data_IF_280787849771
#
_entry.id   IF_280787849771
#
_cell.length_a   1.000
_cell.length_b   1.000
_cell.length_c   1.000
_cell.angle_alpha   90.00
_cell.angle_beta   90.00
_cell.angle_gamma   90.00
#
_symmetry.space_group_name_H-M   'P 1'
#
loop_
_entity.id
_entity.type
_entity.pdbx_description
1 polymer ?
#
# COMPACT_ATOMS: atom_id res chain seq x y z
N UNK A 1 14.58 10.26 9.95
CA UNK A 1 14.54 9.77 8.86
C UNK A 1 13.05 9.50 8.36
N UNK A 2 12.55 10.29 7.38
CA UNK A 2 10.65 10.11 7.32
C UNK A 2 10.47 8.26 7.16
N UNK A 3 9.59 7.98 7.47
CA UNK A 3 9.20 6.78 7.93
C UNK A 3 7.27 6.58 7.15
N UNK A 4 7.20 5.72 6.40
CA UNK A 4 5.52 5.80 5.92
C UNK A 4 5.17 4.01 5.98
N UNK A 5 4.05 3.99 6.23
CA UNK A 5 3.38 2.48 6.57
C UNK A 5 2.88 2.35 5.21
N UNK A 6 2.74 1.71 4.43
CA UNK A 6 2.31 1.13 2.91
C UNK A 6 1.59 -0.20 2.95
N UNK A 7 0.25 0.08 3.14
CA UNK A 7 -0.58 -0.83 3.27
C UNK A 7 -1.36 -1.07 2.30
N UNK A 8 -2.03 -2.40 1.31
CA UNK A 8 -3.65 -2.28 0.68
C UNK A 8 -3.97 -3.44 0.84
N UNK A 9 -5.22 -3.82 0.10
CA UNK A 9 -5.80 -4.35 -0.06
C UNK A 9 -6.63 -5.60 1.69
N UNK A 10 -7.51 -4.37 1.97
CA UNK A 10 -7.92 -4.37 3.91
C UNK A 10 -9.07 -5.67 3.75
N UNK A 11 -9.67 -5.49 2.75
CA UNK A 11 -10.65 -6.33 2.35
C UNK A 11 -11.90 -6.22 3.07
N UNK A 12 -12.27 -5.22 3.73
CA UNK A 12 -13.35 -5.34 5.02
C UNK A 12 -12.63 -6.16 6.32
N UNK A 13 -11.92 -6.82 6.08
CA UNK A 13 -11.01 -7.71 7.02
C UNK A 13 -10.31 -7.55 8.44
N UNK A 14 -10.87 -7.73 9.92
CA UNK A 14 -10.67 -7.31 11.02
C UNK A 14 -9.25 -7.44 11.23
N UNK A 15 -8.98 -8.73 10.78
CA UNK A 15 -7.77 -9.27 11.22
C UNK A 15 -6.44 -8.46 10.41
N UNK A 16 -6.80 -8.18 9.15
CA UNK A 16 -6.57 -6.92 8.81
C UNK A 16 -5.97 -5.46 9.21
N UNK A 17 -7.11 -4.93 10.04
CA UNK A 17 -7.04 -4.41 10.14
C UNK A 17 -6.03 -4.02 11.74
N UNK A 18 -6.21 -5.09 12.62
CA UNK A 18 -5.46 -5.67 13.49
C UNK A 18 -4.12 -5.72 13.27
N UNK A 19 -3.56 -5.94 12.01
CA UNK A 19 -2.07 -6.27 11.49
C UNK A 19 -2.13 -4.64 11.38
N UNK A 20 -2.71 -4.00 11.18
CA UNK A 20 -2.05 -2.58 10.44
C UNK A 20 -1.81 -2.02 11.94
N UNK A 21 -2.86 -1.74 12.94
CA UNK A 21 -2.62 -1.43 14.05
C UNK A 21 -1.39 -2.06 15.32
N UNK A 22 -1.11 -2.72 15.36
CA UNK A 22 0.25 -3.32 15.45
C UNK A 22 1.45 -2.97 14.75
N UNK A 23 1.18 -2.87 13.03
CA UNK A 23 2.36 -2.22 12.92
C UNK A 23 2.62 -0.63 12.55
N UNK A 24 1.36 -0.03 12.94
CA UNK A 24 1.87 1.18 13.50
C UNK A 24 2.37 1.55 14.91
N UNK A 25 1.89 0.70 16.02
CA UNK A 25 2.37 1.04 17.34
C UNK A 25 3.85 0.48 17.20
N UNK A 26 4.39 -0.42 16.36
CA UNK A 26 5.55 -1.05 16.26
C UNK A 26 6.78 -0.06 15.39
N UNK A 27 6.09 0.55 14.62
CA UNK A 27 6.98 1.48 13.26
C UNK A 27 6.74 3.11 14.11
N UNK A 28 5.91 3.16 14.56
CA UNK A 28 5.08 5.14 14.70
C UNK A 28 5.52 5.84 13.30
N UNK A 29 4.60 5.10 12.27
CA UNK A 29 5.22 6.27 11.00
C UNK A 29 4.39 7.48 11.14
N UNK A 30 5.55 8.27 9.79
CA UNK A 30 5.08 9.44 9.70
C UNK A 30 3.69 9.97 9.23
N UNK A 31 3.20 8.57 7.63
CA UNK A 31 2.23 8.69 7.45
C UNK A 31 1.68 7.01 7.06
N UNK A 32 0.51 7.07 6.85
CA UNK A 32 0.21 5.46 5.96
C UNK A 32 -0.09 6.11 4.59
N UNK A 33 0.31 5.45 4.00
CA UNK A 33 0.15 5.37 1.80
C UNK A 33 -0.83 3.67 1.90
N UNK A 34 -2.13 4.10 1.88
CA UNK A 34 -3.33 2.92 1.67
C UNK A 34 -3.67 3.24 0.19
N UNK A 35 -3.24 1.87 -0.52
CA UNK A 35 -2.97 1.65 -1.93
C UNK A 35 -4.56 1.35 -2.63
N UNK A 36 -6.08 1.36 -1.81
CA UNK A 36 -7.10 0.71 -1.94
C UNK A 36 -7.49 -0.79 -1.99
N UNK A 37 -8.79 -0.88 -1.91
CA UNK A 37 -9.32 -1.92 -2.06
C UNK A 37 -9.86 -2.42 -0.53
N UNK A 38 -10.32 -1.24 0.20
CA UNK A 38 -10.77 -0.71 1.39
C UNK A 38 -12.06 -1.81 2.50
N UNK A 39 -13.01 -1.65 2.05
CA UNK A 39 -14.18 -2.55 2.32
C UNK A 39 -14.31 -4.15 1.98
N UNK A 40 -15.02 -3.39 0.36
CA UNK A 40 -15.21 -4.98 -0.35
C UNK A 40 -14.53 -6.12 -0.46
N UNK A 41 -14.85 -7.51 -0.33
CA UNK A 41 -14.12 -8.38 -0.40
C UNK A 41 -13.76 -8.77 -1.70
N UNK A 42 -14.35 -7.91 -2.62
CA UNK A 42 -14.44 -8.42 -4.55
C UNK A 42 -15.27 -9.73 -4.45
N UNK A 43 -15.88 -10.15 -5.89
CA UNK A 43 -16.46 -10.93 -6.32
C UNK A 43 -15.94 -12.34 -6.32
N UNK A 44 -14.01 -11.66 -6.84
CA UNK A 44 -13.58 -12.89 -7.17
C UNK A 44 -12.92 -13.63 -5.99
N UNK A 45 -12.78 -13.27 -4.56
CA UNK A 45 -12.18 -13.35 -3.39
C UNK A 45 -13.02 -14.19 -2.76
N UNK A 46 -12.44 -15.54 -2.21
CA UNK A 46 -13.31 -15.89 -1.04
C UNK A 46 -13.30 -14.72 0.48
N UNK A 47 -14.43 -14.53 1.24
CA UNK A 47 -14.43 -13.90 2.20
C UNK A 47 -13.92 -13.92 2.99
N UNK A 48 -12.89 -12.77 3.46
CA UNK A 48 -11.67 -13.45 4.72
C UNK A 48 -12.60 -13.55 5.85
N UNK A 49 -11.89 -14.57 6.91
CA UNK A 49 -12.08 -15.10 7.93
C UNK A 49 -13.20 -14.34 9.05
N UNK A 50 -12.63 -13.31 9.12
CA UNK A 50 -12.91 -12.04 9.97
C UNK A 50 -13.89 -10.61 9.24
N UNK A 51 -14.42 -11.19 8.06
CA UNK A 51 -15.14 -10.32 7.16
C UNK A 51 -15.94 -9.02 8.11
N UNK A 52 -15.41 -7.98 8.48
CA UNK A 52 -16.21 -7.29 9.88
C UNK A 52 -15.95 -5.78 8.80
N UNK A 53 -16.48 -5.19 7.76
CA UNK A 53 -16.01 -3.79 7.31
C UNK A 53 -16.83 -2.98 8.27
N UNK A 54 -17.47 -3.19 9.45
CA UNK A 54 -17.94 -2.19 10.12
C UNK A 54 -16.34 -1.82 11.14
N UNK A 55 -16.12 -2.88 11.35
CA UNK A 55 -15.19 -2.71 12.17
C UNK A 55 -13.74 -2.31 11.76
N UNK A 56 -13.77 -2.47 9.96
CA UNK A 56 -12.57 -1.66 9.33
C UNK A 56 -12.97 -0.35 9.64
N UNK A 57 -14.18 0.19 9.26
CA UNK A 57 -14.42 1.76 9.21
C UNK A 57 -14.17 2.47 10.68
N UNK A 58 -14.82 1.66 11.70
CA UNK A 58 -14.38 2.16 12.91
C UNK A 58 -12.88 2.31 13.23
N UNK A 59 -11.90 1.42 12.64
CA UNK A 59 -10.67 1.18 12.95
C UNK A 59 -10.13 2.81 11.73
N UNK A 60 -10.50 2.31 10.64
CA UNK A 60 -9.43 3.72 9.57
C UNK A 60 -10.08 5.60 10.10
N UNK A 61 -11.28 5.43 10.84
CA UNK A 61 -12.00 6.38 11.16
C UNK A 61 -11.35 6.92 12.63
N UNK A 62 -10.74 5.98 13.35
CA UNK A 62 -9.99 5.97 14.82
C UNK A 62 -8.40 6.86 14.39
N UNK A 63 -7.99 6.39 13.61
CA UNK A 63 -6.44 7.23 13.03
C UNK A 63 -6.05 7.92 12.72
N UNK A 64 -5.33 8.58 13.68
CA UNK A 64 -4.71 10.09 14.21
C UNK A 64 -3.39 9.92 13.33
N UNK A 65 -2.57 9.17 12.64
CA UNK A 65 -1.64 8.68 11.59
C UNK A 65 -1.89 9.85 10.15
N UNK A 66 -1.51 10.42 9.64
CA UNK A 66 -2.15 11.02 8.60
C UNK A 66 -2.10 9.96 7.33
N UNK A 67 -3.62 9.95 6.73
CA UNK A 67 -3.64 8.84 5.36
C UNK A 67 -3.45 9.45 4.10
N UNK A 68 -2.73 8.98 3.26
CA UNK A 68 -2.63 9.53 1.90
C UNK A 68 -3.45 8.29 1.03
N UNK A 69 -4.81 8.34 0.39
CA UNK A 69 -5.27 6.89 0.05
C UNK A 69 -5.25 7.28 -1.43
N UNK A 70 -5.41 6.21 -2.01
CA UNK A 70 -5.70 5.53 -3.64
C UNK A 70 -7.10 4.83 -3.56
N UNK A 71 -7.63 4.96 -4.85
CA UNK A 71 -9.19 4.37 -4.63
C UNK A 71 -8.42 2.92 -5.41
N UNK A 72 -8.94 2.04 -4.55
CA UNK A 72 -9.23 0.29 -5.23
C UNK A 72 -9.77 -0.09 -6.46
N UNK A 73 -10.05 -0.98 -7.17
CA UNK A 73 -11.31 -1.47 -8.09
C UNK A 73 -12.55 -1.65 -7.18
N UNK A 74 -12.23 -2.47 -6.16
CA UNK A 74 -13.32 -3.01 -5.06
C UNK A 74 -13.94 -1.43 -4.33
N UNK A 75 -13.65 -0.47 -4.29
CA UNK A 75 -13.78 0.82 -3.42
C UNK A 75 -15.01 1.31 -4.27
N UNK A 76 -15.99 2.19 -3.90
CA UNK A 76 -17.32 2.70 -4.54
C UNK A 76 -17.26 3.83 -3.82
N UNK A 77 -18.31 4.77 -4.48
CA UNK A 77 -18.59 6.05 -3.82
C UNK A 77 -19.46 6.22 -2.63
N UNK A 78 -19.69 5.02 -2.58
CA UNK A 78 -20.48 4.77 -1.10
C UNK A 78 -20.01 4.39 0.28
N UNK A 79 -18.45 4.16 -0.19
CA UNK A 79 -17.41 4.04 0.94
C UNK A 79 -17.22 4.99 1.01
N UNK A 80 -16.75 6.08 0.50
CA UNK A 80 -16.65 7.68 0.63
C UNK A 80 -17.39 7.94 1.44
N UNK A 81 -18.49 7.41 1.37
CA UNK A 81 -19.53 8.08 2.57
C UNK A 81 -19.28 7.96 4.12
N UNK A 82 -19.05 7.32 4.64
CA UNK A 82 -18.68 6.95 5.54
C UNK A 82 -17.07 6.18 6.05
N UNK A 83 -16.07 6.83 5.38
CA UNK A 83 -14.97 6.99 5.36
C UNK A 83 -14.32 8.51 5.41
N UNK A 84 -13.52 9.07 6.60
CA UNK A 84 -13.20 10.27 6.88
C UNK A 84 -12.31 10.56 6.20
N UNK A 85 -11.32 9.36 5.23
CA UNK A 85 -10.24 9.47 4.43
C UNK A 85 -10.96 9.66 3.50
N UNK A 86 -10.00 10.31 2.30
CA UNK A 86 -10.39 10.37 0.51
C UNK A 86 -9.80 9.52 0.09
N UNK A 87 -10.71 8.62 -0.85
CA UNK A 87 -10.31 7.36 -1.64
C UNK A 87 -9.99 7.34 -2.79
N UNK A 88 -10.88 8.39 -3.08
CA UNK A 88 -11.69 8.77 -4.79
C UNK A 88 -10.46 9.43 -5.49
N UNK A 89 -9.28 9.09 -5.75
CA UNK A 89 -8.49 9.52 -6.57
C UNK A 89 -7.65 8.19 -6.80
N UNK A 90 -7.46 7.98 -8.36
CA UNK A 90 -7.25 6.74 -8.91
C UNK A 90 -5.79 7.12 -8.75
N UNK A 91 -4.37 7.99 -8.51
CA UNK A 91 -3.33 7.79 -8.00
C UNK A 91 -3.21 8.88 -7.34
N UNK A 92 -1.69 9.39 -6.90
CA UNK A 92 -1.07 10.01 -5.90
C UNK A 92 0.34 10.00 -6.45
N UNK A 93 1.13 11.44 -6.62
CA UNK A 93 2.38 11.69 -6.65
C UNK A 93 2.95 12.84 -5.71
N UNK A 94 4.02 12.31 -5.43
CA UNK A 94 4.82 13.34 -4.40
C UNK A 94 6.01 12.98 -4.20
N UNK A 95 6.86 14.11 -3.96
CA UNK A 95 8.42 14.10 -4.29
C UNK A 95 8.58 13.28 -2.38
N UNK A 96 9.55 12.17 -2.82
CA UNK A 96 10.31 11.49 -2.06
C UNK A 96 12.03 11.61 -2.05
N UNK A 97 12.96 12.83 -1.41
CA UNK A 97 14.00 12.68 -1.42
C UNK A 97 13.87 13.76 -3.16
N UNK A 98 14.82 13.45 -3.54
CA UNK A 98 15.25 12.99 -4.66
C UNK A 98 14.28 13.00 -6.05
N UNK A 99 13.80 11.93 -5.70
CA UNK A 99 12.53 10.85 -6.68
C UNK A 99 11.33 11.14 -6.54
N UNK A 100 10.66 10.76 -7.33
CA UNK A 100 9.06 11.07 -7.62
C UNK A 100 8.36 9.57 -7.08
N UNK A 101 7.22 9.89 -5.68
CA UNK A 101 7.08 8.82 -5.39
C UNK A 101 5.22 8.62 -6.21
N UNK A 102 5.16 7.90 -7.09
CA UNK A 102 3.84 7.21 -7.64
C UNK A 102 2.99 6.67 -7.41
N UNK A 103 2.38 6.75 -6.73
CA UNK A 103 1.21 5.24 -5.66
C UNK A 103 -0.17 5.34 -6.34
N UNK A 104 -0.57 4.28 -6.78
CA UNK A 104 -1.84 3.53 -7.15
C UNK A 104 -2.10 2.37 -6.86
N UNK A 105 -3.58 1.99 -7.03
CA UNK A 105 -4.26 0.61 -6.82
C UNK A 105 -3.25 -0.58 -7.66
N UNK A 106 -3.05 0.22 -9.10
CA UNK A 106 -2.53 -1.03 -9.79
C UNK A 106 -3.50 -1.78 -10.65
N UNK A 107 -4.59 -1.18 -10.89
CA UNK A 107 -5.87 -1.56 -12.00
C UNK A 107 -6.03 -0.85 -12.99
N UNK A 108 -5.39 0.62 -12.88
CA UNK A 108 -5.68 1.64 -14.05
C UNK A 108 -3.96 1.93 -14.35
N UNK A 109 -3.65 2.08 -13.84
CA UNK A 109 -1.94 1.82 -13.98
C UNK A 109 -1.15 0.69 -13.02
N UNK A 110 0.23 -0.22 -14.04
CA UNK A 110 0.21 -1.16 -13.72
C UNK A 110 1.75 -1.62 -13.59
N UNK A 111 2.40 -2.12 -13.56
CA UNK A 111 3.84 -2.48 -14.27
C UNK A 111 4.02 -2.70 -15.42
N UNK A 112 2.35 -3.42 -16.44
CA UNK A 112 2.74 -3.29 -17.81
C UNK A 112 2.32 -1.91 -18.78
N UNK A 113 1.74 -0.73 -17.67
CA UNK A 113 0.78 0.36 -18.26
C UNK A 113 1.18 1.64 -17.03
N UNK A 114 2.74 1.80 -17.30
CA UNK A 114 3.30 2.80 -16.24
C UNK A 114 3.11 4.12 -16.88
N UNK A 115 2.89 5.06 -16.04
CA UNK A 115 3.35 6.41 -16.35
C UNK A 115 4.30 6.97 -16.11
N UNK A 116 4.26 7.95 -16.98
CA UNK A 116 5.61 8.76 -17.56
C UNK A 116 6.40 9.32 -16.04
N UNK A 117 7.42 8.31 -16.02
CA UNK A 117 8.54 8.73 -14.61
C UNK A 117 9.75 8.52 -15.42
N UNK A 118 10.62 9.24 -14.43
CA UNK A 118 12.04 9.42 -14.54
C UNK A 118 12.83 8.02 -14.10
N UNK A 119 14.18 7.59 -14.54
CA UNK A 119 15.29 6.62 -13.90
C UNK A 119 15.17 6.71 -12.30
N UNK A 120 14.97 5.70 -11.19
CA UNK A 120 15.11 6.19 -10.16
C UNK A 120 13.78 6.73 -9.30
N UNK A 121 12.97 6.97 -10.21
CA UNK A 121 11.33 6.74 -9.26
C UNK A 121 10.90 6.01 -8.99
N UNK A 122 9.74 5.77 -7.97
CA UNK A 122 9.00 4.56 -7.39
C UNK A 122 7.81 4.53 -7.66
N UNK A 123 6.94 4.10 -7.85
CA UNK A 123 6.21 3.04 -8.68
C UNK A 123 5.60 2.30 -7.59
N UNK A 124 4.72 2.58 -6.85
CA UNK A 124 3.78 1.77 -5.67
C UNK A 124 2.83 1.92 -6.05
N UNK A 125 1.94 0.23 -6.11
CA UNK A 125 0.70 -0.13 -5.90
C UNK A 125 0.13 -1.57 -5.29
N UNK A 126 -0.93 -2.03 -5.34
CA UNK A 126 -1.25 -3.10 -4.69
C UNK A 126 -1.99 -3.94 -5.60
N UNK A 127 -3.05 -4.36 -5.28
CA UNK A 127 -4.45 -4.71 -6.52
C UNK A 127 -3.49 -6.47 -6.70
N UNK A 128 -2.60 -6.81 -6.92
CA UNK A 128 -1.98 -7.94 -6.77
C UNK A 128 -2.03 -9.16 -5.90
N UNK A 129 -1.91 -8.40 -4.51
CA UNK A 129 -1.96 -9.09 -3.36
C UNK A 129 -0.45 -10.04 -3.09
N UNK A 130 0.24 -9.56 -3.96
CA UNK A 130 1.69 -10.66 -4.14
C UNK A 130 3.02 -9.32 -3.72
N UNK A 131 3.27 -9.49 -2.61
CA UNK A 131 4.73 -8.48 -2.56
C UNK A 131 5.46 -8.51 -2.95
N UNK A 132 6.03 -7.43 -3.77
CA UNK A 132 6.73 -7.17 -4.53
C UNK A 132 7.86 -6.11 -4.72
N UNK A 133 9.42 -6.28 -4.51
CA UNK A 133 10.34 -5.10 -4.23
C UNK A 133 11.28 -5.46 -5.27
N UNK A 134 11.43 -4.52 -6.67
CA UNK A 134 12.68 -4.66 -7.39
C UNK A 134 13.22 -3.69 -8.17
N UNK A 135 13.75 -3.09 -9.35
CA UNK A 135 14.38 -2.46 -9.75
C UNK A 135 14.10 -2.97 -11.52
N UNK A 136 13.20 -2.72 -11.99
CA UNK A 136 12.94 -2.66 -13.51
C UNK A 136 13.06 -1.36 -14.73
N UNK A 137 13.30 -1.77 -15.73
CA UNK A 137 13.98 -0.06 -16.63
C UNK A 137 14.24 0.78 -15.79
N UNK A 138 15.20 0.89 -14.42
CA UNK A 138 15.09 2.19 -14.25
C UNK A 138 14.24 2.92 -13.21
N UNK A 139 12.91 1.84 -13.41
CA UNK A 139 12.33 2.56 -12.33
C UNK A 139 12.19 0.94 -11.07
N UNK A 140 12.11 1.82 -9.97
CA UNK A 140 11.05 0.98 -8.68
C UNK A 140 9.93 0.27 -8.54
N UNK A 141 9.57 -0.85 -8.69
CA UNK A 141 8.36 -1.57 -8.79
C UNK A 141 8.29 -1.96 -7.08
N UNK A 142 7.47 -2.16 -6.61
CA UNK A 142 6.98 -2.01 -5.07
C UNK A 142 5.71 -2.39 -4.87
N UNK A 143 5.15 -3.38 -4.49
CA UNK A 143 4.02 -3.82 -3.85
C UNK A 143 4.45 -4.21 -2.43
N UNK A 144 3.47 -4.26 -1.31
CA UNK A 144 3.48 -4.37 -0.14
C UNK A 144 2.83 -5.70 0.44
N UNK A 145 1.95 -6.51 -0.84
CA UNK A 145 1.35 -7.48 -0.90
C UNK A 145 -0.61 -6.90 -0.34
N UNK A 146 -0.80 -8.08 0.40
CA UNK A 146 -1.96 -7.88 1.16
C UNK A 146 -1.85 -8.07 2.52
N UNK A 147 -2.71 -7.14 3.62
CA UNK A 147 -2.86 -7.42 4.50
C UNK A 147 -3.75 -8.04 5.08
N UNK A 148 -5.05 -8.73 4.01
CA UNK A 148 -6.03 -9.38 4.16
C UNK A 148 -5.86 -10.78 3.65
N UNK A 149 -5.94 -10.37 2.22
CA UNK A 149 -5.57 -11.73 1.04
C UNK A 149 -5.17 -12.33 0.43
N UNK A 150 -3.56 -12.44 1.42
CA UNK A 150 -2.40 -13.28 0.19
C UNK A 150 -2.57 -14.13 -0.52
N UNK A 151 -1.98 -14.06 -1.86
CA UNK A 151 -2.03 -14.95 -3.39
C UNK A 151 -0.69 -15.47 -3.25
N UNK A 152 -0.50 -16.37 -4.02
CA UNK A 152 0.86 -17.09 -4.67
C UNK A 152 1.34 -17.74 -3.65
N UNK A 153 0.90 -18.58 -2.34
CA UNK A 153 1.62 -18.78 -0.84
C UNK A 153 2.10 -18.01 -0.02
N UNK A 154 1.80 -16.55 -0.56
CA UNK A 154 2.66 -15.04 -0.02
C UNK A 154 1.95 -14.98 1.52
N UNK A 155 2.48 -14.70 2.53
CA UNK A 155 2.22 -14.18 3.57
C UNK A 155 1.62 -12.99 3.58
N UNK A 156 0.40 -12.91 4.45
CA UNK A 156 -0.19 -11.63 4.96
C UNK A 156 1.19 -10.40 5.06
N UNK A 157 0.97 -9.08 4.75
CA UNK A 157 2.24 -8.47 4.85
C UNK A 157 1.75 -6.83 4.76
N UNK A 158 2.91 -6.37 4.61
CA UNK A 158 2.70 -4.72 4.93
C UNK A 158 4.41 -4.04 4.41
N UNK A 159 4.17 -3.28 4.02
CA UNK A 159 5.17 -1.75 3.67
C UNK A 159 5.84 -1.12 4.22
N UNK A 160 6.81 -1.09 4.67
CA UNK A 160 7.41 0.17 5.25
C UNK A 160 8.61 0.75 4.49
N UNK A 161 8.51 2.23 3.84
CA UNK A 161 9.21 3.08 2.80
C UNK A 161 9.64 4.26 3.48
N UNK A 162 11.22 4.11 3.58
CA UNK A 162 11.78 5.55 3.47
C UNK A 162 11.94 6.49 2.58
N UNK A 163 13.11 7.67 2.28
CA UNK A 163 13.86 7.75 1.23
C UNK A 163 15.00 6.85 0.64
N UNK A 164 15.17 5.96 1.12
CA UNK A 164 16.52 5.25 0.47
C UNK A 164 16.07 3.97 1.05
N UNK A 165 14.84 2.88 1.13
CA UNK A 165 14.36 1.85 1.09
C UNK A 165 12.66 1.29 0.96
N UNK A 166 12.82 -0.15 0.37
CA UNK A 166 11.19 -0.10 1.14
C UNK A 166 11.37 -1.49 1.27
N UNK A 167 10.63 -2.00 2.48
CA UNK A 167 10.57 -3.22 2.92
C UNK A 167 9.36 -3.49 3.27
N UNK A 168 9.29 -4.87 3.11
CA UNK A 168 7.88 -5.46 2.96
C UNK A 168 8.65 -6.51 3.95
N UNK A 169 7.41 -6.63 5.53
CA UNK A 169 7.37 -7.66 6.55
C UNK A 169 5.53 -8.13 6.53
N UNK A 170 6.11 -9.70 6.99
CA UNK A 170 5.21 -10.37 7.46
C UNK A 170 4.06 -10.26 8.10
N UNK A 171 3.01 -10.84 8.74
CA UNK A 171 1.97 -10.38 9.88
C UNK A 171 2.77 -11.03 10.86
N UNK A 172 4.11 -11.50 11.08
CA UNK A 172 4.88 -11.30 12.60
C UNK A 172 6.03 -10.49 12.50
N UNK A 173 5.77 -9.54 11.82
CA UNK A 173 6.60 -8.36 11.39
C UNK A 173 8.06 -8.92 11.09
N UNK A 174 8.43 -9.91 10.83
CA UNK A 174 9.72 -9.99 10.38
C UNK A 174 10.08 -9.46 9.03
N UNK A 175 11.35 -9.54 8.49
CA UNK A 175 11.38 -9.05 7.24
C UNK A 175 11.22 -10.31 6.25
N UNK A 176 10.41 -10.33 5.09
CA UNK A 176 10.36 -10.49 3.91
C UNK A 176 10.99 -10.22 2.98
N UNK A 177 10.57 -9.27 2.48
CA UNK A 177 11.48 -8.41 1.18
C UNK A 177 12.15 -6.87 1.36
N UNK A 178 13.12 -6.78 0.31
CA UNK A 178 13.59 -5.42 0.76
C UNK A 178 13.89 -5.17 -0.41
N UNK A 179 14.50 -3.54 -1.10
CA UNK A 179 15.00 -3.07 -1.69
C UNK A 179 15.93 -2.00 -1.37
N UNK A 180 16.83 -0.87 -1.33
CA UNK A 180 17.40 -0.16 -0.99
C UNK A 180 17.68 0.38 -2.32
N UNK A 181 17.28 1.72 -2.68
CA UNK A 181 17.22 2.86 -3.48
C UNK A 181 18.63 2.96 -4.01
N UNK A 182 19.06 2.77 -4.56
CA UNK A 182 20.54 3.32 -5.29
C UNK A 182 20.40 4.95 -5.47
N UNK A 183 21.96 5.60 -5.48
CA UNK A 183 21.16 7.24 -5.95
C UNK A 183 20.99 7.39 -7.21
N UNK A 184 20.49 8.56 -7.64
CA UNK A 184 20.08 8.53 -8.88
C UNK A 184 21.27 9.31 -9.39
N UNK A 185 21.62 8.55 -10.84
CA UNK A 185 22.58 9.09 -11.67
C UNK A 185 22.95 10.43 -11.52
N UNK A 186 23.74 11.26 -11.25
CA UNK A 186 24.05 12.58 -11.57
C UNK A 186 23.39 12.41 -13.17
N UNK A 187 22.22 13.70 -13.46
CA UNK A 187 22.04 14.09 -14.59
C UNK A 187 23.07 14.99 -15.07
N UNK A 188 24.07 14.13 -15.88
CA UNK A 188 25.33 15.08 -16.95
C UNK A 188 24.82 16.14 -17.38
#
# INVERSE_FOLDING_TARGET
>A
MRNYLVISDIHGDKAGADLIQEAIDLHQPERILLLGDVLYHGPRNDLPNQYDPKAVIAFINSLKTPVTAVRGNCDAEVDQMVLNIPITADYNCFPLGTRTLFLTHGHVYSPEHLPVLKAGDLFLYGHTHIPFALQAGGIYLLNPGSVSLPKENHPRSYGLLTETAFTVRDAAHHKYQSIVFEDAPAEL
#
